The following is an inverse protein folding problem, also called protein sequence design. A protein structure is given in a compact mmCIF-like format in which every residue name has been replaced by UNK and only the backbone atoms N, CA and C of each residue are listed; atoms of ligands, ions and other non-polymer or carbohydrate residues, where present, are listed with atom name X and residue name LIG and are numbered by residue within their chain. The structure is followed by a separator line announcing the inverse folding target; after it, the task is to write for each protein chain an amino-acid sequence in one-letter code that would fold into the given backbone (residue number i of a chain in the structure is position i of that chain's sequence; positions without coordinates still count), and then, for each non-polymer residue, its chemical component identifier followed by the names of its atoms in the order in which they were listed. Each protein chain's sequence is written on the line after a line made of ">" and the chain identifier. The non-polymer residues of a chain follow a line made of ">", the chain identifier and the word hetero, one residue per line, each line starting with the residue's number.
data_IF_499563265291
#
_entry.id   IF_499563265291
#
_cell.length_a   1.000
_cell.length_b   1.000
_cell.length_c   1.000
_cell.angle_alpha   90.00
_cell.angle_beta   90.00
_cell.angle_gamma   90.00
#
_symmetry.space_group_name_H-M   'P 1'
#
loop_
_entity.id
_entity.type
_entity.pdbx_description
1 polymer ?
#
# COMPACT_ATOMS: atom_id res chain seq x y z
N UNK A 1 -16.32 1.11 13.02
CA UNK A 1 -15.34 1.32 13.21
C UNK A 1 -14.74 2.29 12.38
N UNK A 2 -13.78 3.69 12.74
CA UNK A 2 -13.36 4.69 11.86
C UNK A 2 -12.65 4.29 10.77
N UNK A 3 -12.84 4.82 9.74
CA UNK A 3 -11.70 3.63 8.48
C UNK A 3 -10.72 4.28 8.55
N UNK A 4 -9.70 5.66 8.67
CA UNK A 4 -8.56 6.52 8.87
C UNK A 4 -8.13 5.51 9.47
N UNK A 5 -7.75 5.13 10.87
CA UNK A 5 -7.01 3.83 11.33
C UNK A 5 -6.49 2.55 10.56
N UNK A 6 -7.69 2.08 10.07
CA UNK A 6 -7.86 0.70 9.49
C UNK A 6 -6.77 0.80 8.04
N UNK A 7 -7.33 2.18 7.64
CA UNK A 7 -6.17 2.48 6.31
C UNK A 7 -4.76 2.57 7.20
N UNK A 8 -4.86 3.33 7.10
CA UNK A 8 -3.09 3.94 8.25
C UNK A 8 -2.54 2.75 8.70
N UNK A 9 -3.44 1.73 9.46
CA UNK A 9 -2.79 0.40 9.92
C UNK A 9 -2.06 -0.30 8.40
N UNK A 10 -3.06 -0.26 7.54
CA UNK A 10 -3.05 -1.37 6.40
C UNK A 10 -1.19 -1.10 5.94
N UNK A 11 -1.41 0.28 5.47
CA UNK A 11 -0.09 1.12 4.89
C UNK A 11 1.03 0.84 5.69
N UNK A 12 1.33 1.12 7.41
CA UNK A 12 2.03 0.25 8.61
C UNK A 12 2.64 -0.88 8.23
N UNK A 13 1.71 -1.40 8.09
CA UNK A 13 2.14 -3.12 8.37
C UNK A 13 2.59 -3.44 6.75
N UNK A 14 2.45 -2.69 5.51
CA UNK A 14 2.83 -2.85 4.18
C UNK A 14 4.11 -1.89 4.16
N UNK A 15 4.34 -1.46 4.61
CA UNK A 15 5.70 -0.49 4.66
C UNK A 15 6.60 -1.58 5.58
N UNK A 16 6.52 -2.07 6.50
CA UNK A 16 6.95 -2.29 7.40
C UNK A 16 7.61 -3.67 6.86
N UNK A 17 6.47 -4.80 6.53
CA UNK A 17 6.84 -5.66 5.61
C UNK A 17 7.59 -5.32 4.64
N UNK A 18 7.69 -4.55 3.71
CA UNK A 18 8.71 -4.46 2.45
C UNK A 18 9.96 -4.35 3.07
N UNK A 19 9.86 -3.45 4.35
CA UNK A 19 11.31 -3.20 4.88
C UNK A 19 12.12 -4.50 5.44
N UNK A 20 11.59 -5.30 5.90
CA UNK A 20 11.58 -6.81 6.16
C UNK A 20 12.27 -6.95 5.01
N UNK A 21 11.72 -7.02 4.27
CA UNK A 21 11.60 -8.03 2.58
C UNK A 21 13.49 -7.54 2.22
N UNK A 22 13.86 -5.89 2.20
CA UNK A 22 14.63 -5.27 1.80
C UNK A 22 15.58 -6.00 2.52
N UNK A 23 15.82 -6.05 3.85
CA UNK A 23 16.69 -6.50 5.12
C UNK A 23 17.23 -8.15 4.54
N UNK A 24 16.45 -9.02 4.18
CA UNK A 24 16.49 -10.08 3.65
C UNK A 24 16.91 -10.12 2.53
N UNK A 25 16.55 -9.30 1.76
CA UNK A 25 17.53 -9.36 0.14
C UNK A 25 18.85 -8.28 0.25
N UNK A 26 19.71 -8.06 1.29
CA UNK A 26 20.71 -7.39 1.07
C UNK A 26 21.68 -8.00 0.20
N UNK A 27 22.04 -9.24 0.03
CA UNK A 27 22.72 -9.67 -0.74
C UNK A 27 22.57 -9.80 -2.02
N UNK A 28 21.51 -9.23 -2.74
CA UNK A 28 20.72 -9.03 -3.86
C UNK A 28 20.35 -7.54 -4.29
N UNK A 29 21.27 -6.70 -4.33
CA UNK A 29 21.27 -5.63 -4.04
C UNK A 29 20.06 -4.82 -5.01
N UNK A 30 20.15 -5.29 -6.43
CA UNK A 30 18.88 -4.88 -7.00
C UNK A 30 17.46 -4.90 -6.76
N UNK A 31 17.40 -5.86 -6.15
CA UNK A 31 15.83 -6.47 -5.20
C UNK A 31 15.74 -5.85 -4.09
N UNK A 32 16.73 -5.82 -3.19
CA UNK A 32 16.48 -5.18 -2.08
C UNK A 32 16.53 -3.74 -2.03
N UNK A 33 16.41 -3.03 -3.07
CA UNK A 33 16.31 -1.85 -3.42
C UNK A 33 15.35 -1.47 -4.55
N UNK A 34 14.34 -2.64 -5.17
CA UNK A 34 13.10 -2.45 -5.26
C UNK A 34 12.40 -2.47 -4.56
N UNK A 35 11.98 -3.62 -3.33
CA UNK A 35 11.61 -3.50 -1.90
C UNK A 35 11.78 -2.39 -1.21
N UNK A 36 12.55 -1.48 -1.21
CA UNK A 36 12.85 -0.61 -0.21
C UNK A 36 11.87 0.78 -0.93
N UNK A 37 12.18 0.68 -2.25
CA UNK A 37 11.00 1.71 -2.63
C UNK A 37 9.62 1.28 -2.09
N UNK A 38 9.16 0.38 -2.54
CA UNK A 38 7.96 0.01 -2.50
C UNK A 38 7.52 0.28 -0.93
N UNK A 39 8.36 -0.18 0.23
CA UNK A 39 8.38 0.09 1.44
C UNK A 39 8.28 1.73 1.67
N UNK A 40 8.96 2.45 1.07
CA UNK A 40 9.12 4.23 1.15
C UNK A 40 7.22 4.82 0.60
N UNK A 41 7.37 4.13 -0.81
CA UNK A 41 5.70 4.17 -0.93
C UNK A 41 5.26 4.53 -0.63
N UNK A 42 4.84 2.90 0.27
CA UNK A 42 3.44 2.64 1.70
C UNK A 42 3.51 4.19 2.52
N UNK A 43 5.07 3.61 3.28
CA UNK A 43 5.06 5.36 4.35
C UNK A 43 4.88 6.54 3.70
N UNK A 44 5.47 6.65 2.55
CA UNK A 44 4.75 8.56 2.20
C UNK A 44 3.00 8.18 2.16
N UNK A 45 2.19 7.32 1.44
CA UNK A 45 1.06 7.02 2.01
C UNK A 45 0.68 7.08 3.14
N UNK A 46 0.98 6.36 3.89
CA UNK A 46 0.71 6.16 5.23
C UNK A 46 0.92 8.07 5.91
N UNK A 47 1.79 8.41 5.49
CA UNK A 47 1.89 9.81 6.11
C UNK A 47 1.15 10.44 5.91
N UNK A 48 0.64 10.79 4.30
CA UNK A 48 -0.26 11.53 3.45
C UNK A 48 -1.70 11.60 4.49
N UNK A 49 -2.26 10.21 4.63
CA UNK A 49 -2.87 9.83 5.05
C UNK A 49 -2.90 10.21 7.22
N UNK A 50 -2.05 10.50 7.77
CA UNK A 50 -1.99 10.31 9.40
C UNK A 50 -2.35 11.99 9.13
N UNK A 51 -1.44 13.21 8.22
CA UNK A 51 -1.86 14.67 7.95
C UNK A 51 -2.70 15.03 7.16
N UNK A 52 -3.64 14.26 6.67
CA UNK A 52 -4.92 14.24 6.02
C UNK A 52 -4.49 15.36 5.03
N UNK A 53 -3.13 15.09 4.18
CA UNK A 53 -2.96 15.49 2.92
C UNK A 53 -3.36 14.99 1.40
N UNK A 54 -4.68 15.99 1.20
CA UNK A 54 -5.41 15.19 0.12
C UNK A 54 -4.76 14.91 -1.19
N UNK A 55 -3.68 15.64 -1.86
CA UNK A 55 -2.78 15.46 -2.92
C UNK A 55 -2.12 14.12 -2.85
N UNK A 56 -1.46 13.89 -1.29
CA UNK A 56 -0.53 12.99 -1.52
C UNK A 56 -1.45 11.74 -1.19
N UNK A 57 -2.82 11.66 -1.13
CA UNK A 57 -3.94 10.40 -0.76
C UNK A 57 -4.54 10.59 -2.42
N UNK A 58 -4.56 11.16 -2.84
CA UNK A 58 -5.26 11.00 -4.41
C UNK A 58 -3.93 10.04 -4.84
N UNK A 59 -2.44 10.70 -4.97
CA UNK A 59 -1.15 10.41 -5.77
C UNK A 59 -1.26 8.54 -5.25
N UNK A 60 -1.60 8.10 -3.59
CA UNK A 60 -1.85 6.79 -3.21
C UNK A 60 -2.39 5.89 -3.73
N UNK A 61 -3.98 6.55 -4.27
CA UNK A 61 -4.66 5.64 -4.55
C UNK A 61 -4.39 5.52 -6.16
N UNK A 62 -3.66 6.21 -6.75
CA UNK A 62 -3.56 5.47 -8.46
C UNK A 62 -2.20 4.56 -8.08
N UNK A 63 -1.16 4.74 -6.87
CA UNK A 63 -0.38 3.80 -6.68
C UNK A 63 -0.74 2.72 -6.43
N UNK A 64 -1.85 2.57 -5.20
CA UNK A 64 -2.87 1.10 -4.83
C UNK A 64 -3.40 0.34 -6.03
N UNK A 65 -3.92 1.71 -7.51
CA UNK A 65 -4.42 0.86 -8.14
C UNK A 65 -3.41 0.26 -9.26
N UNK A 66 -1.94 0.39 -9.45
CA UNK A 66 -0.72 -0.07 -10.15
C UNK A 66 -0.88 -1.21 -9.82
N UNK A 67 -0.25 -1.08 -8.26
CA UNK A 67 0.14 -2.22 -7.18
C UNK A 67 -1.22 -3.10 -7.49
N UNK A 68 -2.38 -2.83 -7.45
CA UNK A 68 -3.42 -4.21 -7.43
C UNK A 68 -3.23 -4.56 -9.57
N UNK A 69 -3.10 -3.74 -10.08
CA UNK A 69 -2.94 -4.15 -11.29
C UNK A 69 -1.85 -5.18 -11.79
N UNK A 70 -0.31 -4.53 -10.99
CA UNK A 70 0.91 -5.69 -11.30
C UNK A 70 0.17 -6.94 -10.28
N UNK A 71 -0.24 -7.15 -9.21
CA UNK A 71 -0.94 -8.01 -8.31
C UNK A 71 -1.56 -8.93 -9.07
N UNK A 72 -2.72 -8.52 -9.73
CA UNK A 72 -3.27 -9.31 -10.95
C UNK A 72 -2.35 -9.81 -11.92
N UNK A 73 -1.48 -9.10 -12.72
CA UNK A 73 -0.51 -9.50 -14.01
C UNK A 73 0.21 -10.88 -12.90
N UNK A 74 0.93 -10.74 -11.90
CA UNK A 74 1.57 -11.43 -11.50
C UNK A 74 1.34 -12.98 -10.92
N UNK A 75 -0.24 -12.89 -10.42
CA UNK A 75 -0.70 -13.93 -10.58
C UNK A 75 -1.59 -14.99 -11.47
N UNK A 76 -1.40 -13.71 -12.75
CA UNK A 76 -1.60 -14.58 -13.84
C UNK A 76 0.08 -15.09 -14.60
N UNK A 77 1.18 -14.63 -13.94
CA UNK A 77 2.01 -15.34 -14.72
C UNK A 77 2.72 -16.11 -13.94
N UNK A 78 2.79 -16.16 -12.83
CA UNK A 78 3.23 -16.94 -11.51
C UNK A 78 1.77 -17.29 -10.33
N UNK A 79 1.38 -18.23 -10.05
CA UNK A 79 0.65 -18.42 -9.05
C UNK A 79 1.10 -18.87 -7.65
N UNK A 80 1.45 -17.45 -7.04
CA UNK A 80 2.05 -17.15 -5.71
C UNK A 80 1.39 -17.22 -4.64
N UNK A 81 0.75 -17.95 -3.55
CA UNK A 81 -0.38 -17.55 -2.69
C UNK A 81 -0.07 -16.25 -1.88
N UNK A 82 1.37 -15.94 -1.71
CA UNK A 82 1.77 -14.29 -1.31
C UNK A 82 1.01 -13.70 -1.82
N UNK A 83 1.41 -13.58 -3.26
CA UNK A 83 0.73 -12.47 -5.16
C UNK A 83 -0.78 -12.36 -4.37
N UNK A 84 -1.28 -13.35 -4.63
CA UNK A 84 -2.83 -13.54 -4.41
C UNK A 84 -3.23 -12.58 -3.00
N UNK A 85 -2.87 -12.64 -2.10
CA UNK A 85 -3.34 -12.32 -0.80
C UNK A 85 -2.74 -10.79 -1.09
N UNK A 86 -1.54 -10.40 -1.63
CA UNK A 86 -1.05 -8.92 -1.30
C UNK A 86 -2.19 -8.18 -2.28
N UNK A 87 -2.67 -8.80 -3.92
CA UNK A 87 -3.61 -8.41 -4.57
C UNK A 87 -4.95 -8.12 -4.23
N UNK A 88 -5.32 -8.90 -3.20
CA UNK A 88 -6.44 -9.06 -2.54
C UNK A 88 -6.55 -7.83 -1.57
N UNK A 89 -5.82 -7.66 -0.65
CA UNK A 89 -4.99 -6.68 0.18
C UNK A 89 -5.38 -5.29 -0.88
N UNK A 90 -4.66 -4.94 -1.58
CA UNK A 90 -4.82 -3.80 -2.62
C UNK A 90 -5.65 -3.43 -2.86
N UNK A 91 -6.92 -5.01 -3.18
CA UNK A 91 -8.15 -4.18 -3.35
C UNK A 91 -8.60 -4.06 -2.08
N UNK A 92 -9.16 -4.75 -1.17
CA UNK A 92 -9.27 -3.99 -0.09
C UNK A 92 -8.96 -2.19 0.40
N UNK A 93 -7.90 -2.24 0.51
CA UNK A 93 -7.41 -1.18 0.91
C UNK A 93 -7.95 -0.02 -0.05
N UNK A 94 -8.20 -0.32 -1.48
CA UNK A 94 -8.19 0.51 -2.75
C UNK A 94 -9.95 1.19 -2.55
N UNK A 95 -10.93 -0.11 -2.27
CA UNK A 95 -12.18 0.29 -2.06
C UNK A 95 -12.51 1.07 -0.54
N UNK A 96 -11.52 1.05 0.31
CA UNK A 96 -11.30 1.65 1.66
C UNK A 96 -11.08 3.13 1.43
N UNK A 97 -10.00 3.55 1.00
CA UNK A 97 -9.28 4.89 0.50
C UNK A 97 -10.05 5.86 -0.55
N UNK A 98 -10.85 5.08 -1.62
CA UNK A 98 -11.97 5.16 -2.24
C UNK A 98 -13.98 5.72 -1.66
N UNK A 99 -13.72 5.24 -0.35
CA UNK A 99 -15.62 5.21 0.22
C UNK A 99 -15.35 6.79 0.37
N UNK A 100 -16.51 7.10 0.84
CA UNK A 100 -17.29 8.69 1.28
C UNK A 100 -16.96 8.77 2.54
N UNK A 101 -16.76 7.11 3.09
CA UNK A 101 -16.64 7.48 4.93
C UNK A 101 -15.05 8.06 5.28
N UNK A 102 -14.02 7.19 4.15
CA UNK A 102 -13.02 7.85 4.43
C UNK A 102 -12.84 8.92 4.13
N UNK A 103 -13.06 9.91 2.92
CA UNK A 103 -12.99 10.71 2.79
C UNK A 103 -13.68 11.98 3.47
N UNK A 104 -14.60 11.66 4.19
CA UNK A 104 -15.02 12.59 5.00
C UNK A 104 -14.13 12.44 6.16
N UNK A 105 -13.87 11.51 6.71
CA UNK A 105 -12.87 11.15 7.55
C UNK A 105 -11.73 12.28 7.57
N UNK A 106 -11.39 12.69 6.51
CA UNK A 106 -10.31 12.88 5.89
C UNK A 106 -10.20 14.53 5.97
N UNK A 107 -11.36 15.11 5.51
CA UNK A 107 -12.17 16.39 5.36
C UNK A 107 -12.35 17.21 6.75
N UNK A 108 -13.28 16.19 7.25
CA UNK A 108 -13.50 16.68 8.57
C UNK A 108 -13.15 16.32 10.25
N UNK A 109 -12.12 15.22 10.04
CA UNK A 109 -11.70 14.30 10.71
C UNK A 109 -9.83 14.78 11.57
#
# INVERSE_FOLDING_TARGET
>A
MRVKPIVSFFFFLMGTYFVGMTLLSVEEKSVAIGFMVIALVHFLILFGILRSVGIIIQFGTYIILLDLIFGIIWILVSFEPASVSLTFLAAIVLVLITSEEFKNEIEFG
#
